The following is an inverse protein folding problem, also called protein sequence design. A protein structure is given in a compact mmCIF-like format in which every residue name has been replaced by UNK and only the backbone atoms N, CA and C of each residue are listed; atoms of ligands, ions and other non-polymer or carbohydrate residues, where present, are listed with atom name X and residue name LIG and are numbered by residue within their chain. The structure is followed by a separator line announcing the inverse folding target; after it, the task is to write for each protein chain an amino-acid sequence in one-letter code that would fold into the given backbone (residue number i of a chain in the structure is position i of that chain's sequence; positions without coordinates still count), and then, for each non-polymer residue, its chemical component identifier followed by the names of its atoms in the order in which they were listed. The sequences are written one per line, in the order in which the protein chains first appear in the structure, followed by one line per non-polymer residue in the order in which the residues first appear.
data_IF_938189373637
#
_entry.id   IF_938189373637
#
_cell.length_a   1.000
_cell.length_b   1.000
_cell.length_c   1.000
_cell.angle_alpha   90.00
_cell.angle_beta   90.00
_cell.angle_gamma   90.00
#
_symmetry.space_group_name_H-M   'P 1'
#
loop_
_entity.id
_entity.type
_entity.pdbx_description
1 polymer ?
#
# COMPACT_ATOMS: atom_id res chain seq x y z
N UNK A 1 27.71 -36.14 -23.52
CA UNK A 1 27.29 -35.27 -22.04
C UNK A 1 26.43 -33.96 -22.59
N UNK A 2 25.42 -33.89 -22.39
CA UNK A 2 24.06 -33.08 -22.26
C UNK A 2 23.06 -33.24 -21.51
N UNK A 3 23.59 -32.79 -20.48
CA UNK A 3 22.55 -32.71 -19.15
C UNK A 3 23.14 -31.28 -18.20
N UNK A 4 23.67 -30.01 -18.82
CA UNK A 4 23.47 -29.01 -18.05
C UNK A 4 22.90 -28.13 -18.59
N UNK A 5 21.58 -28.11 -18.84
CA UNK A 5 20.65 -27.13 -19.21
C UNK A 5 19.72 -26.51 -18.70
N UNK A 6 19.35 -28.31 -17.49
CA UNK A 6 17.87 -28.13 -16.62
C UNK A 6 18.91 -27.61 -15.29
N UNK A 7 19.93 -27.96 -14.98
CA UNK A 7 20.58 -27.15 -13.49
C UNK A 7 20.31 -25.57 -13.44
N UNK A 8 20.70 -24.74 -14.87
CA UNK A 8 20.38 -23.35 -14.50
C UNK A 8 19.03 -23.11 -14.19
N UNK A 9 17.73 -23.53 -14.94
CA UNK A 9 16.95 -23.21 -14.88
C UNK A 9 16.25 -23.53 -13.42
N UNK A 10 16.71 -24.63 -12.70
CA UNK A 10 15.84 -24.81 -11.26
C UNK A 10 17.03 -24.16 -10.68
N UNK A 11 18.38 -23.46 -10.74
CA UNK A 11 18.94 -22.40 -9.75
C UNK A 11 17.98 -21.03 -9.69
N UNK A 12 18.02 -20.89 -10.81
CA UNK A 12 16.72 -19.95 -11.52
C UNK A 12 15.50 -19.67 -10.61
N UNK A 13 14.81 -20.80 -10.38
CA UNK A 13 13.64 -21.27 -9.92
C UNK A 13 13.63 -20.77 -8.05
N UNK A 14 14.57 -21.69 -7.96
CA UNK A 14 15.31 -22.16 -6.35
C UNK A 14 15.45 -20.34 -6.04
N UNK A 15 16.27 -19.27 -6.86
CA UNK A 15 16.73 -18.31 -6.04
C UNK A 15 14.96 -16.89 -6.38
N UNK A 16 14.48 -17.47 -7.10
CA UNK A 16 13.49 -16.43 -7.46
C UNK A 16 12.04 -16.89 -6.08
N UNK A 17 11.86 -18.25 -5.85
CA UNK A 17 10.87 -18.73 -4.75
C UNK A 17 11.63 -18.16 -3.40
N UNK A 18 13.02 -18.18 -3.24
CA UNK A 18 13.49 -17.77 -2.01
C UNK A 18 13.41 -16.00 -2.20
N UNK A 19 13.49 -15.00 -3.35
CA UNK A 19 12.87 -13.98 -2.81
C UNK A 19 11.81 -13.55 -2.76
N UNK A 20 10.92 -14.05 -3.26
CA UNK A 20 9.29 -13.89 -2.99
C UNK A 20 9.37 -14.32 -0.97
N UNK A 21 9.71 -15.48 -0.95
CA UNK A 21 10.14 -15.79 0.71
C UNK A 21 10.42 -15.16 1.49
N UNK A 22 11.37 -14.17 1.28
CA UNK A 22 12.18 -12.93 2.45
C UNK A 22 11.33 -11.64 2.13
N UNK A 23 10.32 -11.89 0.98
CA UNK A 23 9.88 -10.02 1.26
C UNK A 23 8.52 -9.95 2.29
N UNK A 24 8.38 -10.96 3.18
CA UNK A 24 6.94 -11.01 3.74
C UNK A 24 6.99 -10.62 5.72
N UNK A 25 8.11 -10.02 5.53
CA UNK A 25 8.14 -10.06 7.70
C UNK A 25 8.56 -8.57 8.02
N UNK A 26 8.02 -7.58 7.95
CA UNK A 26 8.33 -6.22 8.84
C UNK A 26 6.58 -5.52 8.75
N UNK A 27 6.02 -6.58 9.37
CA UNK A 27 4.74 -5.49 10.26
C UNK A 27 4.49 -5.91 12.00
N UNK A 28 5.18 -5.27 12.65
CA UNK A 28 4.87 -5.43 13.89
C UNK A 28 3.39 -5.08 14.39
N UNK A 29 2.50 -6.48 13.99
CA UNK A 29 1.06 -5.93 14.10
C UNK A 29 0.68 -5.99 15.37
N UNK A 30 0.15 -4.60 15.67
CA UNK A 30 -0.58 -4.62 17.07
C UNK A 30 -2.00 -4.94 17.07
N UNK A 31 -2.78 -5.62 17.79
CA UNK A 31 -4.51 -5.79 17.30
C UNK A 31 -4.71 -5.03 18.33
N UNK A 32 -5.79 -4.89 17.75
CA UNK A 32 -7.01 -3.73 18.87
C UNK A 32 -7.53 -5.01 19.11
N UNK A 33 -8.34 -5.17 20.85
CA UNK A 33 -9.08 -6.38 21.33
C UNK A 33 -10.25 -5.41 21.15
N UNK A 34 -11.25 -6.08 20.41
CA UNK A 34 -12.96 -5.61 19.97
C UNK A 34 -13.76 -5.95 21.35
N UNK A 35 -13.25 -6.35 22.82
CA UNK A 35 -13.94 -6.86 23.63
C UNK A 35 -13.70 -6.35 25.07
N UNK A 36 -11.93 -5.20 25.02
CA UNK A 36 -11.84 -4.62 25.71
C UNK A 36 -11.53 -3.23 25.59
N UNK A 37 -11.34 -3.10 24.45
CA UNK A 37 -10.92 -1.59 23.69
C UNK A 37 -9.41 -1.23 23.92
N UNK A 38 -8.46 -1.95 24.22
CA UNK A 38 -7.11 -2.13 24.63
C UNK A 38 -6.23 -2.53 23.22
N UNK A 39 -5.27 -2.30 23.59
CA UNK A 39 -4.14 -2.52 21.96
C UNK A 39 -3.24 -3.20 22.59
N UNK A 40 -2.79 -4.69 22.09
CA UNK A 40 -1.91 -5.62 22.74
C UNK A 40 -0.76 -5.57 21.54
N UNK A 41 -0.13 -6.21 21.43
CA UNK A 41 1.44 -6.45 20.41
C UNK A 41 0.81 -7.60 20.28
N UNK A 42 1.14 -8.56 18.49
CA UNK A 42 1.09 -9.39 18.46
C UNK A 42 2.56 -10.02 18.91
N UNK A 43 2.18 -11.45 19.40
CA UNK A 43 3.69 -11.93 20.08
C UNK A 43 3.90 -13.19 18.25
N UNK A 44 5.35 -12.85 17.98
CA UNK A 44 6.19 -13.68 17.39
C UNK A 44 6.51 -15.02 17.53
N UNK A 45 5.69 -15.67 16.63
CA UNK A 45 5.74 -17.10 16.77
C UNK A 45 7.32 -17.48 16.59
N UNK A 46 8.02 -17.40 18.10
CA UNK A 46 9.49 -18.46 18.12
C UNK A 46 8.87 -19.88 18.14
N UNK A 47 9.19 -20.72 17.26
CA UNK A 47 9.25 -22.29 16.87
C UNK A 47 10.44 -22.96 17.80
N UNK A 48 9.77 -23.38 18.94
CA UNK A 48 10.23 -24.63 19.05
C UNK A 48 9.45 -25.84 19.25
N UNK A 49 9.98 -26.77 18.46
CA UNK A 49 9.35 -28.24 17.95
C UNK A 49 9.31 -29.00 19.78
N UNK A 50 8.12 -29.71 20.09
CA UNK A 50 8.04 -31.31 20.08
C UNK A 50 6.97 -32.04 19.93
N UNK A 51 7.06 -33.02 19.00
CA UNK A 51 5.95 -34.02 18.77
C UNK A 51 5.36 -34.92 19.86
N UNK A 52 4.49 -35.48 20.15
CA UNK A 52 3.85 -36.75 19.26
C UNK A 52 2.59 -36.72 18.88
N UNK A 53 2.19 -37.46 17.64
CA UNK A 53 1.12 -38.48 17.15
C UNK A 53 -0.19 -37.63 16.65
N UNK A 54 -0.29 -38.05 15.38
CA UNK A 54 -1.76 -38.12 14.51
C UNK A 54 -2.11 -39.49 14.84
N UNK A 55 -3.84 -39.81 14.46
CA UNK A 55 -4.33 -38.96 13.01
C UNK A 55 -6.27 -38.98 13.42
N UNK A 56 -6.63 -38.28 12.93
CA UNK A 56 -7.47 -38.34 11.38
C UNK A 56 -8.85 -37.13 11.34
N UNK A 57 -8.06 -36.62 9.70
CA UNK A 57 -8.49 -36.15 8.85
C UNK A 57 -10.44 -35.83 9.31
N UNK A 58 -10.50 -34.28 9.19
CA UNK A 58 -12.28 -34.41 8.10
C UNK A 58 -12.09 -32.80 8.44
N UNK A 59 -12.05 -32.27 7.27
CA UNK A 59 -11.94 -31.12 6.62
C UNK A 59 -12.98 -30.21 6.31
N UNK A 60 -13.39 -29.01 6.65
CA UNK A 60 -14.77 -28.45 6.51
C UNK A 60 -14.84 -27.75 5.36
N UNK A 61 -14.16 -28.00 4.34
CA UNK A 61 -13.92 -27.47 3.04
C UNK A 61 -15.47 -28.44 2.21
N UNK A 62 -14.77 -29.47 2.22
CA UNK A 62 -16.25 -30.22 1.23
C UNK A 62 -17.17 -30.64 2.09
N UNK A 63 -17.99 -30.13 3.48
CA UNK A 63 -19.10 -30.09 3.94
C UNK A 63 -19.70 -28.82 3.07
N UNK A 64 -19.05 -27.50 3.05
CA UNK A 64 -19.52 -26.10 2.26
C UNK A 64 -20.24 -26.33 0.94
N UNK A 65 -19.45 -27.58 0.03
CA UNK A 65 -19.58 -27.91 -1.08
C UNK A 65 -20.61 -28.53 -1.08
N UNK A 66 -21.10 -29.73 -0.56
CA UNK A 66 -22.57 -30.46 -0.74
C UNK A 66 -23.77 -29.78 -0.18
N UNK A 67 -23.90 -28.51 0.62
CA UNK A 67 -25.18 -28.13 1.07
C UNK A 67 -25.74 -27.47 0.17
N UNK A 68 -26.00 -27.00 -1.16
CA UNK A 68 -26.55 -26.38 -1.84
C UNK A 68 -27.77 -27.18 -2.67
N UNK A 69 -28.71 -27.46 -2.80
CA UNK A 69 -29.45 -27.73 -3.73
C UNK A 69 -30.43 -26.97 -3.85
N UNK A 70 -30.67 -26.45 -4.85
CA UNK A 70 -31.49 -25.37 -5.40
C UNK A 70 -32.91 -25.93 -6.10
N UNK A 71 -33.12 -24.47 -5.44
CA UNK A 71 -34.94 -24.32 -6.33
C UNK A 71 -35.00 -22.51 -6.37
N UNK A 72 -35.43 -22.36 -7.45
CA UNK A 72 -36.27 -21.28 -7.19
C UNK A 72 -35.67 -19.76 -7.13
N UNK A 73 -35.18 -18.80 -7.45
CA UNK A 73 -35.61 -16.90 -7.41
C UNK A 73 -35.33 -16.64 -6.03
N UNK A 74 -34.98 -16.75 -5.03
CA UNK A 74 -34.47 -16.00 -3.59
C UNK A 74 -33.63 -16.30 -2.82
N UNK A 75 -32.95 -15.27 -2.44
CA UNK A 75 -31.42 -16.49 -1.43
C UNK A 75 -32.47 -15.89 -0.25
N UNK A 76 -33.24 -16.70 1.12
CA UNK A 76 -33.25 -17.01 2.34
C UNK A 76 -32.97 -17.72 3.30
N UNK A 77 -31.61 -16.83 4.18
CA UNK A 77 -31.09 -17.86 5.03
C UNK A 77 -31.73 -18.41 6.33
N UNK A 78 -32.02 -19.97 6.40
CA UNK A 78 -32.93 -20.50 7.06
C UNK A 78 -32.36 -20.75 8.46
N UNK A 79 -32.88 -19.77 9.63
CA UNK A 79 -32.81 -19.47 10.74
C UNK A 79 -32.82 -21.04 11.34
N UNK A 80 -31.81 -21.54 12.19
CA UNK A 80 -32.05 -23.21 13.08
C UNK A 80 -33.19 -22.44 14.01
N UNK A 81 -34.71 -23.02 14.25
CA UNK A 81 -35.41 -22.78 15.25
C UNK A 81 -35.07 -23.70 15.97
N UNK A 82 -35.15 -23.29 17.31
CA UNK A 82 -35.76 -23.85 18.74
C UNK A 82 -35.92 -22.66 19.81
N UNK A 83 -37.11 -22.18 20.29
CA UNK A 83 -38.41 -22.92 20.88
C UNK A 83 -39.25 -21.77 20.81
N UNK A 84 -40.57 -22.43 20.40
CA UNK A 84 -41.91 -22.03 21.14
C UNK A 84 -42.51 -20.79 21.66
N UNK A 85 -43.91 -20.10 21.58
CA UNK A 85 -44.86 -20.22 20.55
C UNK A 85 -45.99 -19.40 20.50
N UNK A 86 -46.92 -19.09 19.73
CA UNK A 86 -48.11 -18.19 19.52
C UNK A 86 -48.55 -17.36 18.38
N UNK A 87 -49.02 -18.12 17.90
CA UNK A 87 -50.24 -16.95 16.85
C UNK A 87 -50.91 -16.06 16.99
N UNK A 88 -51.31 -14.93 16.84
CA UNK A 88 -52.13 -14.15 15.49
C UNK A 88 -52.44 -13.18 14.77
N UNK A 89 -52.11 -13.70 13.75
CA UNK A 89 -53.35 -12.88 12.75
C UNK A 89 -53.76 -11.49 12.84
N UNK A 90 -53.83 -10.44 11.56
CA UNK A 90 -54.50 -9.71 10.77
C UNK A 90 -54.21 -7.96 10.99
N UNK A 91 -54.00 -7.09 10.11
CA UNK A 91 -54.80 -6.58 9.48
C UNK A 91 -54.16 -5.39 8.81
N UNK A 92 -53.94 -4.98 6.95
CA UNK A 92 -53.95 -3.89 6.26
C UNK A 92 -55.24 -3.69 5.80
N UNK A 93 -55.33 -2.43 5.80
CA UNK A 93 -55.38 -1.54 4.23
C UNK A 93 -54.41 0.07 4.83
N UNK A 94 -54.40 -0.01 3.28
CA UNK A 94 -53.73 1.19 3.05
C UNK A 94 -54.97 2.70 2.79
N UNK A 95 -54.90 3.62 2.31
CA UNK A 95 -54.74 4.31 1.57
C UNK A 95 -54.65 6.12 2.09
N UNK A 96 -54.25 6.76 0.68
CA UNK A 96 -54.30 8.60 0.20
C UNK A 96 -53.56 9.40 0.61
N UNK A 97 -52.50 9.90 0.35
CA UNK A 97 -52.78 11.59 -0.01
C UNK A 97 -52.76 12.66 0.68
N UNK A 98 -51.81 13.96 0.75
CA UNK A 98 -51.89 14.84 0.85
C UNK A 98 -52.12 16.06 1.62
N UNK A 99 -51.35 16.43 2.68
CA UNK A 99 -51.40 18.29 2.29
C UNK A 99 -50.55 18.79 3.31
N UNK A 100 -49.85 19.33 2.65
CA UNK A 100 -49.03 20.94 3.74
C UNK A 100 -49.84 21.66 4.65
N UNK A 101 -49.15 21.66 5.71
CA UNK A 101 -49.34 22.67 7.09
C UNK A 101 -48.52 22.84 7.77
N UNK A 102 -47.77 24.13 7.77
CA UNK A 102 -47.25 25.00 8.95
C UNK A 102 -47.63 24.36 10.11
N UNK A 103 -46.97 23.69 11.22
CA UNK A 103 -46.93 23.88 12.85
C UNK A 103 -46.01 24.07 13.21
N UNK A 104 -45.83 25.42 13.63
CA UNK A 104 -44.51 25.95 15.09
C UNK A 104 -45.80 24.82 16.29
N UNK A 105 -44.46 23.88 16.71
CA UNK A 105 -45.17 23.71 18.07
C UNK A 105 -43.98 23.72 19.59
N UNK A 106 -43.56 24.63 19.67
CA UNK A 106 -43.18 24.55 21.55
C UNK A 106 -42.48 23.31 21.99
N UNK A 107 -41.12 23.91 22.31
CA UNK A 107 -40.08 23.60 23.29
C UNK A 107 -40.97 23.34 24.41
N UNK A 108 -41.32 21.85 24.61
CA UNK A 108 -40.82 20.85 25.80
C UNK A 108 -39.59 20.33 26.32
N UNK A 109 -39.03 20.96 27.19
CA UNK A 109 -37.87 20.31 27.79
C UNK A 109 -38.04 19.04 28.62
N UNK A 110 -37.70 17.95 27.83
CA UNK A 110 -37.89 16.48 27.86
C UNK A 110 -36.10 16.29 28.26
N UNK A 111 -35.60 16.64 29.05
CA UNK A 111 -34.22 16.07 29.36
C UNK A 111 -34.08 14.77 29.15
N UNK A 112 -33.96 14.39 27.82
CA UNK A 112 -33.65 12.46 27.71
C UNK A 112 -32.37 12.90 26.74
N UNK A 113 -31.40 13.37 26.89
CA UNK A 113 -30.49 13.70 25.69
C UNK A 113 -29.42 13.00 25.67
N UNK A 114 -29.73 11.87 25.86
CA UNK A 114 -28.24 10.63 26.28
C UNK A 114 -28.69 9.87 24.95
N UNK A 115 -28.80 10.60 23.48
CA UNK A 115 -28.68 10.39 21.90
C UNK A 115 -26.72 10.34 21.87
N UNK A 116 -26.44 9.45 21.58
CA UNK A 116 -24.80 9.15 21.99
C UNK A 116 -24.07 10.11 20.71
N UNK A 117 -24.19 11.01 21.73
CA UNK A 117 -23.57 12.37 20.49
C UNK A 117 -22.12 11.92 19.62
N UNK A 118 -22.10 11.55 18.95
CA UNK A 118 -21.08 10.87 17.94
C UNK A 118 -19.75 12.35 17.85
N UNK A 119 -18.97 12.27 18.46
CA UNK A 119 -17.77 12.97 18.15
C UNK A 119 -16.88 13.57 17.06
N UNK A 120 -18.24 14.56 16.33
CA UNK A 120 -17.54 14.94 15.35
C UNK A 120 -17.14 16.42 15.27
N UNK A 121 -16.54 16.91 14.08
CA UNK A 121 -16.32 18.05 13.97
C UNK A 121 -17.59 19.11 13.71
N UNK A 122 -18.50 18.52 13.26
CA UNK A 122 -19.53 18.96 12.86
C UNK A 122 -19.53 19.07 11.39
N UNK A 123 -20.70 19.72 11.05
CA UNK A 123 -20.85 19.90 9.27
C UNK A 123 -19.60 19.92 8.47
N UNK A 124 -19.63 19.12 7.63
CA UNK A 124 -18.65 19.57 6.31
C UNK A 124 -18.31 20.58 5.86
N UNK A 125 -17.20 21.25 5.27
CA UNK A 125 -16.66 22.37 4.56
C UNK A 125 -16.71 21.98 3.64
N UNK A 126 -17.55 23.56 2.74
CA UNK A 126 -17.32 22.95 1.63
C UNK A 126 -16.26 23.16 0.68
N UNK A 127 -15.09 24.18 0.64
CA UNK A 127 -13.87 24.18 0.15
C UNK A 127 -12.51 24.58 1.72
N UNK A 128 -11.77 23.57 0.75
CA UNK A 128 -10.32 24.14 1.00
C UNK A 128 -9.54 23.93 0.33
N UNK A 129 -8.03 24.50 0.75
CA UNK A 129 -6.98 24.91 -0.20
C UNK A 129 -6.33 23.41 -0.86
N UNK A 130 -6.82 22.42 0.14
CA UNK A 130 -5.95 21.28 0.06
C UNK A 130 -6.71 20.19 -0.71
N UNK A 131 -8.14 20.66 -0.77
CA UNK A 131 -8.93 19.28 -1.83
C UNK A 131 -9.10 18.69 -2.79
N UNK A 132 -7.59 19.60 -3.65
CA UNK A 132 -7.60 18.88 -4.90
C UNK A 132 -6.35 17.60 -4.49
N UNK A 133 -5.96 17.77 -3.73
CA UNK A 133 -5.25 15.84 -3.58
C UNK A 133 -5.83 14.87 -2.93
N UNK A 134 -5.34 14.21 -4.23
CA UNK A 134 -5.64 12.49 -4.59
C UNK A 134 -6.29 11.94 -3.07
N UNK A 135 -5.59 12.00 -2.10
CA UNK A 135 -6.11 11.33 -0.82
C UNK A 135 -6.79 12.32 0.38
N UNK A 136 -6.92 13.52 -0.12
CA UNK A 136 -8.56 14.42 0.42
C UNK A 136 -9.21 14.35 0.05
N UNK A 137 -9.15 14.25 -1.30
CA UNK A 137 -10.78 14.12 -2.35
C UNK A 137 -10.98 12.37 -2.30
N UNK A 138 -10.49 11.77 -2.28
CA UNK A 138 -10.81 9.79 -1.86
C UNK A 138 -11.57 9.66 -0.74
N UNK A 139 -11.43 10.45 0.03
CA UNK A 139 -11.65 10.58 2.15
C UNK A 139 -12.60 9.51 2.45
N UNK A 140 -13.80 9.34 1.52
CA UNK A 140 -14.74 8.31 1.90
C UNK A 140 -14.73 7.02 1.50
N UNK A 141 -13.56 6.71 1.05
CA UNK A 141 -13.14 5.22 0.55
C UNK A 141 -12.13 4.83 0.75
N UNK A 142 -11.46 5.07 2.61
CA UNK A 142 -10.14 5.01 2.80
C UNK A 142 -10.29 3.81 3.64
N UNK A 143 -9.96 2.86 3.65
CA UNK A 143 -9.92 2.04 4.94
C UNK A 143 -9.32 2.47 6.13
N UNK A 144 -9.82 1.60 6.71
CA UNK A 144 -10.03 1.47 8.88
C UNK A 144 -8.56 1.40 9.13
N UNK A 145 -7.75 2.51 9.87
CA UNK A 145 -5.82 1.96 10.02
C UNK A 145 -5.89 2.53 11.22
N UNK A 146 -6.02 2.19 12.36
CA UNK A 146 -5.53 2.67 13.77
C UNK A 146 -4.33 2.96 13.82
N UNK A 147 -4.09 4.14 14.70
CA UNK A 147 -2.67 4.79 14.88
C UNK A 147 -2.52 4.72 16.58
N UNK A 148 -2.55 4.21 16.93
CA UNK A 148 -2.52 3.65 18.34
C UNK A 148 -1.58 4.56 19.21
N UNK A 149 -0.12 4.60 18.44
CA UNK A 149 0.69 5.94 19.27
C UNK A 149 0.61 7.10 19.10
N UNK A 150 -0.47 7.49 18.53
CA UNK A 150 -0.88 9.01 18.54
C UNK A 150 -1.47 9.29 19.54
N UNK A 151 -2.42 7.98 20.63
CA UNK A 151 -2.40 8.34 21.86
C UNK A 151 -1.40 9.06 22.86
N UNK A 152 0.02 8.84 22.66
CA UNK A 152 1.09 9.70 22.88
C UNK A 152 0.86 10.91 23.33
N UNK A 153 0.47 11.83 22.35
CA UNK A 153 0.12 13.10 22.01
C UNK A 153 -0.97 13.61 23.14
N UNK A 154 -1.69 12.66 24.00
CA UNK A 154 -2.56 13.05 24.51
C UNK A 154 -1.98 12.85 26.62
N UNK A 155 -0.62 12.05 26.64
CA UNK A 155 -0.15 11.95 27.37
C UNK A 155 0.60 12.78 28.74
N UNK A 156 -0.20 13.45 29.21
CA UNK A 156 0.39 14.52 30.12
C UNK A 156 1.32 14.12 30.96
N UNK A 157 2.57 14.61 30.68
CA UNK A 157 4.10 14.94 31.08
C UNK A 157 4.44 13.75 32.51
N UNK A 158 3.37 14.74 33.86
CA UNK A 158 3.49 14.24 35.05
C UNK A 158 2.44 12.77 35.33
N UNK A 159 1.58 12.94 34.59
CA UNK A 159 0.68 11.10 35.04
C UNK A 159 1.12 9.98 34.28
N UNK A 160 1.52 8.83 34.90
CA UNK A 160 1.85 7.56 34.31
C UNK A 160 0.36 7.04 34.31
N UNK A 161 -0.19 7.61 33.60
CA UNK A 161 -1.73 7.26 33.58
C UNK A 161 -1.74 6.34 32.04
N UNK A 162 -2.22 5.36 31.95
CA UNK A 162 -2.74 4.33 30.38
C UNK A 162 -3.71 5.28 30.11
N UNK A 163 -3.85 5.70 28.63
CA UNK A 163 -4.69 6.56 27.90
C UNK A 163 -6.03 5.67 27.67
N UNK A 164 -6.52 5.87 28.39
CA UNK A 164 -8.59 5.47 27.72
C UNK A 164 -8.74 6.42 26.82
N UNK A 165 -9.31 5.91 25.30
CA UNK A 165 -9.37 6.05 24.93
C UNK A 165 -11.34 6.59 24.56
N UNK A 166 -12.27 5.90 25.43
CA UNK A 166 -13.10 6.68 25.59
C UNK A 166 -13.43 7.93 27.04
N UNK A 167 -12.66 8.08 28.11
CA UNK A 167 -12.44 9.22 28.46
C UNK A 167 -11.97 10.36 28.15
N UNK A 168 -10.85 9.96 27.26
CA UNK A 168 -10.45 10.85 26.08
C UNK A 168 -11.91 11.43 25.30
N UNK A 169 -12.30 10.59 24.44
CA UNK A 169 -13.39 10.88 23.95
C UNK A 169 -14.69 11.85 24.73
N UNK A 170 -15.04 11.38 25.78
CA UNK A 170 -15.49 12.36 26.80
C UNK A 170 -15.23 13.93 26.86
N UNK A 171 -13.79 13.50 27.14
CA UNK A 171 -13.35 14.69 27.56
C UNK A 171 -12.96 16.24 26.40
N UNK A 172 -12.94 15.35 25.00
CA UNK A 172 -13.07 16.44 23.41
C UNK A 172 -14.31 17.04 23.54
N UNK A 173 -15.51 16.24 23.83
CA UNK A 173 -16.53 16.36 23.89
C UNK A 173 -17.23 17.56 24.48
N UNK A 174 -16.65 17.44 25.96
CA UNK A 174 -16.61 18.47 26.93
C UNK A 174 -16.13 19.77 26.52
N UNK A 175 -14.86 19.46 25.87
CA UNK A 175 -14.29 21.15 25.43
C UNK A 175 -15.21 21.50 24.33
N UNK A 176 -15.75 20.88 23.19
CA UNK A 176 -16.10 20.95 21.98
C UNK A 176 -17.45 22.05 22.22
N UNK A 177 -17.90 21.77 23.54
CA UNK A 177 -18.94 22.38 23.95
C UNK A 177 -18.56 23.66 24.57
N UNK A 178 -17.24 23.84 25.48
CA UNK A 178 -16.74 24.82 25.73
C UNK A 178 -16.40 25.77 24.35
N UNK A 179 -15.82 25.55 23.50
CA UNK A 179 -14.76 26.21 22.62
C UNK A 179 -15.42 25.90 21.17
N UNK A 180 -16.60 26.12 20.57
CA UNK A 180 -16.81 25.56 19.38
C UNK A 180 -15.69 26.48 18.58
N UNK A 181 -15.63 26.44 17.58
CA UNK A 181 -14.46 26.71 16.39
C UNK A 181 -13.09 27.21 16.45
N UNK A 182 -12.75 26.10 17.91
CA UNK A 182 -10.60 26.42 17.85
C UNK A 182 -9.96 24.96 16.79
N UNK A 183 -9.86 25.89 16.14
CA UNK A 183 -8.29 24.91 15.42
C UNK A 183 -7.96 24.06 16.14
N UNK A 184 -7.17 23.97 17.54
CA UNK A 184 -6.41 23.46 18.05
C UNK A 184 -7.43 22.34 18.42
N UNK A 185 -8.47 22.63 18.80
CA UNK A 185 -10.08 21.45 19.07
C UNK A 185 -10.09 20.80 18.20
N UNK A 186 -10.27 21.10 16.86
CA UNK A 186 -10.57 20.09 15.57
C UNK A 186 -9.04 19.35 15.09
N UNK A 187 -7.65 19.43 15.19
CA UNK A 187 -6.68 19.07 15.49
C UNK A 187 -6.66 17.96 16.49
N UNK A 188 -7.43 18.26 17.55
CA UNK A 188 -7.36 17.09 18.36
C UNK A 188 -8.31 16.12 18.26
N UNK A 189 -9.68 16.56 17.91
CA UNK A 189 -10.29 15.43 17.65
C UNK A 189 -10.06 14.97 16.17
N UNK A 190 -9.20 15.25 15.38
CA UNK A 190 -8.73 14.57 14.31
C UNK A 190 -7.86 13.68 14.76
N UNK A 191 -7.02 14.35 15.67
CA UNK A 191 -5.84 12.70 16.06
C UNK A 191 -6.71 11.82 17.03
N UNK A 192 -7.71 12.44 17.58
CA UNK A 192 -8.76 11.13 18.31
C UNK A 192 -9.10 10.30 16.62
N UNK A 193 -9.32 10.51 15.75
CA UNK A 193 -10.15 9.60 14.58
C UNK A 193 -8.80 8.97 14.44
N UNK A 194 -7.65 9.48 14.60
CA UNK A 194 -6.73 8.26 13.69
C UNK A 194 -6.58 7.08 14.86
N UNK A 195 -6.54 7.59 16.32
CA UNK A 195 -6.05 6.84 17.22
C UNK A 195 -7.38 5.53 16.90
N UNK A 196 -8.67 5.93 16.39
CA UNK A 196 -9.32 4.98 16.14
C UNK A 196 -9.11 4.59 14.74
N UNK A 197 -8.54 5.05 13.91
CA UNK A 197 -8.63 4.72 12.35
C UNK A 197 -9.58 5.32 11.44
N UNK A 198 -10.37 5.95 11.66
CA UNK A 198 -11.51 6.40 11.12
C UNK A 198 -10.94 7.90 9.90
N UNK A 199 -10.15 7.54 9.07
CA UNK A 199 -9.54 8.44 8.20
C UNK A 199 -10.31 9.34 7.90
N UNK A 200 -11.97 9.01 7.31
CA UNK A 200 -12.85 9.84 7.00
C UNK A 200 -12.86 10.79 8.00
N UNK A 201 -12.95 10.67 9.25
CA UNK A 201 -13.40 11.38 10.42
C UNK A 201 -12.38 12.29 10.49
N UNK A 202 -11.51 11.53 10.22
CA UNK A 202 -9.79 12.20 10.52
C UNK A 202 -9.82 13.36 9.95
N UNK A 203 -9.81 13.08 8.37
CA UNK A 203 -9.76 14.18 7.58
C UNK A 203 -10.68 15.35 7.45
N UNK A 204 -11.81 15.22 7.75
CA UNK A 204 -13.05 15.96 8.34
C UNK A 204 -12.30 17.05 9.04
N UNK A 205 -11.88 16.48 10.31
CA UNK A 205 -11.58 17.53 11.72
C UNK A 205 -10.72 18.31 10.89
N UNK A 206 -9.43 17.66 10.03
CA UNK A 206 -8.61 18.27 9.30
C UNK A 206 -8.70 19.63 8.76
N UNK A 207 -9.93 19.25 7.56
CA UNK A 207 -10.13 20.03 6.97
C UNK A 207 -10.89 21.31 7.25
N UNK A 208 -11.47 20.55 8.47
CA UNK A 208 -12.44 22.16 9.28
C UNK A 208 -11.21 23.04 10.32
N UNK A 209 -10.18 22.35 10.48
CA UNK A 209 -9.07 23.46 11.23
C UNK A 209 -8.80 24.00 9.90
N UNK A 210 -8.07 23.87 8.61
CA UNK A 210 -7.44 24.57 7.63
C UNK A 210 -8.28 25.33 7.12
N UNK A 211 -9.72 24.83 7.27
CA UNK A 211 -11.20 25.81 6.68
C UNK A 211 -10.84 27.43 7.60
N UNK A 212 -10.45 26.87 9.01
CA UNK A 212 -10.48 28.39 9.98
C UNK A 212 -8.68 28.55 9.82
N UNK A 213 -7.42 28.02 9.89
CA UNK A 213 -6.52 28.48 9.93
C UNK A 213 -5.97 27.63 8.27
N UNK A 214 -5.97 28.07 7.09
CA UNK A 214 -5.05 27.59 6.02
C UNK A 214 -3.46 27.14 6.30
N UNK A 215 -2.92 27.92 7.00
CA UNK A 215 -1.26 27.94 7.04
C UNK A 215 -0.97 27.30 8.52
N UNK A 216 -1.55 26.45 8.90
CA UNK A 216 -1.14 25.96 10.15
C UNK A 216 -0.47 24.22 10.09
N UNK A 217 0.84 24.97 10.27
CA UNK A 217 1.62 23.60 10.45
C UNK A 217 1.24 22.65 10.94
N UNK A 218 0.87 22.49 12.31
CA UNK A 218 0.64 21.60 13.41
C UNK A 218 -0.31 20.65 12.68
N UNK A 219 -1.83 21.20 12.12
CA UNK A 219 -2.86 20.49 11.12
C UNK A 219 -2.27 19.73 9.70
N UNK A 220 -1.28 21.17 8.76
CA UNK A 220 -0.88 20.35 7.43
C UNK A 220 -0.29 18.92 7.97
N UNK A 221 1.11 19.15 8.85
CA UNK A 221 1.14 17.74 9.32
C UNK A 221 0.56 16.58 10.13
N UNK A 222 -0.01 16.63 10.66
CA UNK A 222 -0.96 15.57 10.85
C UNK A 222 -1.96 15.15 9.94
N UNK A 223 -2.54 16.07 8.86
CA UNK A 223 -2.66 15.70 7.71
C UNK A 223 -1.97 14.76 6.48
N UNK A 224 -0.96 15.35 6.47
CA UNK A 224 0.42 14.82 6.13
C UNK A 224 0.61 13.25 6.95
N UNK A 225 0.26 13.03 7.74
CA UNK A 225 0.60 11.39 8.68
C UNK A 225 -0.63 10.77 8.02
N UNK A 226 -1.62 11.16 8.41
CA UNK A 226 -2.81 10.46 7.75
C UNK A 226 -2.69 9.81 6.58
N UNK A 227 -2.62 10.77 5.16
CA UNK A 227 -1.82 10.72 4.17
C UNK A 227 -1.01 9.66 4.20
N UNK A 228 0.03 9.51 4.68
CA UNK A 228 1.52 8.35 4.54
C UNK A 228 1.14 7.45 4.92
N UNK A 229 0.07 7.41 6.30
CA UNK A 229 -0.17 5.52 6.24
C UNK A 229 -1.55 5.62 5.04
N UNK A 230 -2.08 6.31 4.75
CA UNK A 230 -2.59 5.64 3.29
C UNK A 230 -2.01 5.38 2.17
N UNK A 231 -0.41 5.58 2.16
CA UNK A 231 0.40 5.55 1.07
C UNK A 231 -0.11 6.36 -0.43
N UNK A 232 -0.69 7.59 0.19
CA UNK A 232 -0.48 9.03 -0.33
C UNK A 232 0.56 9.90 -0.67
N UNK A 233 1.90 8.77 -0.69
CA UNK A 233 3.20 10.00 -0.60
C UNK A 233 3.28 11.37 -1.30
N UNK A 234 2.70 11.46 -2.28
CA UNK A 234 2.95 12.61 -2.93
C UNK A 234 2.33 13.70 -2.14
N UNK A 235 1.11 13.53 -1.93
CA UNK A 235 0.36 14.22 -1.13
C UNK A 235 1.09 14.51 0.53
N UNK A 236 1.11 13.55 0.73
CA UNK A 236 2.17 13.86 2.37
C UNK A 236 3.07 14.43 2.05
N UNK A 237 4.10 14.40 1.31
CA UNK A 237 5.26 15.24 0.75
C UNK A 237 4.60 16.67 0.54
N UNK A 238 3.80 16.79 -0.32
CA UNK A 238 3.25 17.74 -0.64
C UNK A 238 3.09 18.70 0.55
N UNK A 239 1.76 18.50 1.59
CA UNK A 239 1.80 18.95 2.62
C UNK A 239 2.52 19.28 3.82
N UNK A 240 3.77 18.01 4.26
CA UNK A 240 4.93 18.01 4.72
C UNK A 240 5.75 19.32 5.16
N UNK A 241 5.85 19.65 3.21
CA UNK A 241 6.84 20.69 2.90
C UNK A 241 5.82 22.03 2.91
N UNK A 242 4.86 21.92 2.58
CA UNK A 242 4.14 22.93 3.25
C UNK A 242 4.15 23.19 4.37
N UNK A 243 4.08 22.47 5.58
CA UNK A 243 4.02 22.69 6.98
C UNK A 243 5.00 23.23 7.55
N UNK A 244 6.19 22.38 6.79
CA UNK A 244 8.06 23.18 6.79
C UNK A 244 7.65 24.53 6.72
N UNK A 245 7.75 25.31 5.38
CA UNK A 245 7.52 26.29 5.48
C UNK A 245 6.63 27.25 5.90
N UNK A 246 5.60 27.21 6.29
CA UNK A 246 4.88 27.76 7.46
C UNK A 246 5.07 27.56 8.91
N UNK A 247 6.13 26.94 8.99
CA UNK A 247 6.33 26.59 10.51
C UNK A 247 6.98 28.05 11.58
N UNK A 248 6.25 28.31 11.94
CA UNK A 248 6.22 29.15 13.12
C UNK A 248 7.90 29.65 13.44
N UNK A 249 8.59 30.64 13.37
CA UNK A 249 10.09 30.60 13.56
C UNK A 249 10.33 30.43 15.12
N UNK A 250 9.60 30.24 16.35
CA UNK A 250 10.02 30.03 17.57
C UNK A 250 10.10 28.67 18.08
N UNK A 251 9.20 27.72 16.65
CA UNK A 251 9.12 26.19 16.86
C UNK A 251 10.33 25.74 15.87
N UNK A 252 11.06 24.67 16.24
CA UNK A 252 11.76 24.01 16.11
C UNK A 252 10.38 22.93 14.77
N UNK A 253 11.23 22.19 13.50
CA UNK A 253 10.51 21.76 12.66
C UNK A 253 11.13 20.11 12.74
N UNK A 254 11.53 20.01 13.68
CA UNK A 254 11.83 18.63 14.19
C UNK A 254 11.04 17.19 13.40
N UNK A 255 9.56 17.66 13.60
CA UNK A 255 8.58 16.60 13.38
C UNK A 255 8.00 16.72 12.22
N UNK A 256 8.50 17.93 11.07
CA UNK A 256 8.09 18.41 9.60
C UNK A 256 9.60 17.11 9.04
N UNK A 257 11.13 17.37 9.53
CA UNK A 257 11.92 16.61 9.05
C UNK A 257 11.70 15.09 9.07
N UNK A 258 11.50 14.86 10.39
CA UNK A 258 11.40 13.32 10.55
C UNK A 258 10.03 12.48 9.89
N UNK A 259 9.10 13.58 9.53
CA UNK A 259 8.17 12.62 8.89
C UNK A 259 8.20 12.78 7.52
N UNK A 260 8.71 14.10 7.04
CA UNK A 260 9.75 13.49 5.78
C UNK A 260 10.61 12.57 5.65
N UNK A 261 11.32 12.17 6.24
CA UNK A 261 12.17 11.35 6.58
C UNK A 261 11.28 9.82 6.34
N UNK A 262 10.10 9.60 6.95
CA UNK A 262 9.36 8.66 7.02
C UNK A 262 8.97 8.45 5.71
N UNK A 263 8.09 9.60 5.10
CA UNK A 263 7.50 9.47 4.21
C UNK A 263 8.55 9.12 2.82
N UNK A 264 9.57 9.53 2.99
CA UNK A 264 10.74 9.03 1.95
C UNK A 264 11.31 7.48 1.83
N UNK A 265 11.06 7.20 3.23
CA UNK A 265 11.56 6.05 3.57
C UNK A 265 10.26 4.59 2.95
N UNK A 266 8.93 5.43 3.14
CA UNK A 266 8.16 4.52 2.38
C UNK A 266 7.90 4.47 1.04
N UNK A 267 8.77 5.33 0.53
CA UNK A 267 8.95 5.64 -1.02
C UNK A 267 10.20 5.26 -1.59
N UNK A 268 10.71 4.78 -0.78
CA UNK A 268 11.61 3.98 -1.04
C UNK A 268 13.07 4.92 -1.30
N UNK A 269 13.23 6.21 -1.41
CA UNK A 269 14.35 6.94 -1.42
C UNK A 269 14.95 7.10 0.08
N UNK A 270 15.71 5.72 0.23
CA UNK A 270 16.46 5.67 1.66
C UNK A 270 17.76 7.13 1.85
N UNK A 271 18.22 7.16 0.72
CA UNK A 271 19.11 8.67 0.98
C UNK A 271 18.55 10.00 1.32
N UNK A 272 17.39 10.01 0.31
CA UNK A 272 16.57 11.42 0.55
C UNK A 272 16.22 10.71 2.29
N UNK A 273 15.44 9.84 2.35
CA UNK A 273 15.25 9.60 4.19
C UNK A 273 16.15 10.01 5.34
N UNK A 274 17.28 9.66 4.93
CA UNK A 274 18.49 9.78 6.13
C UNK A 274 18.85 10.98 5.50
N UNK A 275 18.96 12.09 4.76
CA UNK A 275 19.38 13.41 5.16
C UNK A 275 18.47 14.20 6.01
N UNK A 276 16.77 13.71 5.67
CA UNK A 276 15.90 14.34 6.74
C UNK A 276 15.95 13.72 8.00
N UNK A 277 16.08 12.46 8.35
CA UNK A 277 16.07 11.67 9.58
C UNK A 277 17.22 12.42 10.38
N UNK A 278 18.36 12.73 9.64
CA UNK A 278 19.31 13.30 10.52
C UNK A 278 19.26 15.09 10.74
N UNK A 279 18.89 15.75 9.54
CA UNK A 279 18.43 16.72 10.21
C UNK A 279 17.07 16.77 11.06
N UNK A 280 16.29 16.39 11.59
CA UNK A 280 15.44 15.67 12.63
C UNK A 280 16.02 16.00 13.92
N UNK A 281 17.26 14.91 13.96
CA UNK A 281 18.36 14.46 15.16
C UNK A 281 19.16 16.00 15.42
N UNK A 282 19.38 16.88 14.34
CA UNK A 282 20.47 18.07 14.50
C UNK A 282 19.52 18.65 15.86
N UNK A 283 17.84 19.03 15.27
CA UNK A 283 16.93 19.45 15.77
C UNK A 283 16.58 19.05 17.03
N UNK A 284 16.42 17.79 17.18
CA UNK A 284 16.14 17.33 18.43
C UNK A 284 17.07 15.57 18.46
N UNK A 285 18.34 16.03 19.75
CA UNK A 285 19.30 14.28 19.35
C UNK A 285 18.81 13.31 20.14
N UNK A 286 17.77 13.62 21.16
CA UNK A 286 17.40 12.43 21.98
C UNK A 286 15.91 12.16 21.31
N UNK A 287 15.53 12.16 20.17
CA UNK A 287 14.58 11.46 19.82
C UNK A 287 15.04 10.16 18.95
N UNK A 288 14.23 9.39 19.36
CA UNK A 288 14.56 7.40 19.30
C UNK A 288 14.11 7.43 18.49
N UNK A 289 12.91 7.53 18.13
CA UNK A 289 11.78 7.18 16.89
C UNK A 289 12.95 7.04 15.28
N UNK A 290 13.55 8.60 15.74
CA UNK A 290 14.55 8.48 14.10
C UNK A 290 15.78 8.29 14.70
N UNK A 291 16.07 7.95 15.76
CA UNK A 291 17.33 7.10 15.78
C UNK A 291 16.83 5.69 15.06
N UNK A 292 16.07 4.92 15.77
CA UNK A 292 15.68 4.18 15.37
C UNK A 292 15.59 3.53 13.61
N UNK A 293 14.93 5.23 13.17
CA UNK A 293 14.52 4.80 12.12
C UNK A 293 15.99 4.90 11.06
N UNK A 294 16.66 5.58 11.60
CA UNK A 294 18.23 5.56 10.33
C UNK A 294 18.79 4.25 11.34
N UNK A 295 18.91 3.55 11.96
CA UNK A 295 19.80 2.55 12.19
C UNK A 295 19.01 1.35 11.46
N UNK A 296 17.60 1.17 10.95
CA UNK A 296 17.38 0.50 10.59
C UNK A 296 17.30 0.52 9.06
N UNK A 297 17.86 1.63 8.08
CA UNK A 297 18.30 1.62 7.40
C UNK A 297 19.57 1.79 7.02
N UNK A 298 20.60 2.02 7.73
CA UNK A 298 22.22 1.13 7.89
C UNK A 298 22.15 0.06 7.49
N UNK A 299 21.32 -0.79 8.30
CA UNK A 299 21.12 -2.38 8.64
C UNK A 299 20.26 -2.94 6.79
N UNK A 300 19.77 -2.04 6.42
CA UNK A 300 19.48 -2.51 4.91
C UNK A 300 20.49 -2.51 4.48
N UNK A 301 21.22 -3.43 4.04
CA UNK A 301 22.77 -3.61 3.57
C UNK A 301 22.45 -3.65 1.97
N UNK A 302 23.40 -2.24 1.80
CA UNK A 302 24.18 -2.12 0.49
C UNK A 302 24.62 -3.43 -0.22
N UNK A 303 24.99 -4.01 0.56
CA UNK A 303 25.26 -5.42 -0.42
C UNK A 303 24.44 -6.13 -1.17
N UNK A 304 23.30 -5.81 -1.20
CA UNK A 304 22.13 -6.11 -2.02
C UNK A 304 22.22 -5.36 -2.79
N UNK A 305 22.35 -4.82 -3.61
CA UNK A 305 23.07 -3.51 -4.65
C UNK A 305 23.97 -3.93 -5.13
N UNK A 306 25.10 -3.96 -4.29
CA UNK A 306 26.38 -4.72 -4.87
C UNK A 306 26.51 -6.03 -5.37
N UNK A 307 25.66 -6.93 -4.66
CA UNK A 307 25.30 -8.27 -4.92
C UNK A 307 24.65 -8.63 -6.49
N UNK A 308 23.48 -7.32 -6.66
CA UNK A 308 22.84 -7.55 -7.85
C UNK A 308 23.76 -6.99 -8.74
N UNK A 309 24.67 -6.06 -9.06
CA UNK A 309 25.54 -5.44 -9.65
C UNK A 309 27.00 -5.90 -9.75
N UNK A 310 27.26 -7.04 -8.95
CA UNK A 310 28.06 -8.06 -9.34
C UNK A 310 27.73 -9.35 -9.97
N UNK A 311 26.35 -9.87 -9.48
CA UNK A 311 25.96 -10.45 -10.33
C UNK A 311 25.84 -10.74 -11.23
N UNK A 312 25.44 -9.28 -12.34
CA UNK A 312 24.96 -8.75 -13.53
C UNK A 312 26.45 -8.74 -14.24
N UNK A 313 27.29 -8.03 -13.82
CA UNK A 313 28.89 -8.02 -14.15
C UNK A 313 29.59 -9.67 -14.61
N UNK A 314 29.05 -10.40 -13.74
CA UNK A 314 29.45 -12.17 -13.89
C UNK A 314 28.83 -12.79 -14.82
N UNK A 315 27.49 -12.32 -14.96
CA UNK A 315 26.36 -12.76 -15.91
C UNK A 315 26.70 -12.27 -17.57
N UNK A 316 27.62 -11.02 -17.50
CA UNK A 316 27.85 -10.19 -18.84
C UNK A 316 29.19 -11.12 -19.43
N UNK A 317 30.46 -11.11 -18.24
CA UNK A 317 31.32 -11.76 -18.34
C UNK A 317 31.84 -13.34 -18.83
N UNK A 318 30.36 -14.24 -18.27
CA UNK A 318 29.89 -15.71 -19.03
C UNK A 318 29.52 -15.73 -20.27
N UNK A 319 28.42 -14.76 -20.55
CA UNK A 319 27.76 -14.54 -21.75
C UNK A 319 28.75 -14.41 -22.88
N UNK A 320 29.90 -13.36 -22.30
CA UNK A 320 30.90 -12.82 -23.28
C UNK A 320 31.77 -13.98 -23.79
N UNK A 321 32.20 -14.84 -22.82
CA UNK A 321 33.21 -15.84 -23.02
C UNK A 321 32.39 -17.35 -23.00
N UNK A 322 30.73 -17.11 -23.32
CA UNK A 322 29.97 -18.11 -23.89
C UNK A 322 30.05 -18.16 -25.58
N UNK A 323 30.11 -16.79 -26.31
CA UNK A 323 30.38 -15.60 -27.64
C UNK A 323 31.66 -16.28 -27.98
N UNK A 324 32.85 -16.05 -26.91
CA UNK A 324 34.13 -16.37 -27.83
C UNK A 324 34.08 -17.95 -27.72
N UNK A 325 33.50 -19.15 -26.78
CA UNK A 325 33.94 -20.31 -27.39
C UNK A 325 33.13 -20.59 -28.24
N UNK A 326 32.20 -20.33 -28.61
CA UNK A 326 31.05 -20.65 -29.46
C UNK A 326 32.08 -20.17 -31.35
N UNK A 327 32.32 -19.10 -30.92
CA UNK A 327 33.34 -19.08 -32.32
C UNK A 327 34.94 -19.28 -32.43
N UNK A 328 35.12 -19.90 -31.36
CA UNK A 328 36.14 -21.11 -31.23
C UNK A 328 35.79 -22.47 -31.73
N UNK A 329 34.33 -22.93 -31.19
CA UNK A 329 33.82 -24.46 -32.03
C UNK A 329 33.97 -24.38 -32.83
N UNK A 330 33.45 -23.19 -33.94
CA UNK A 330 33.66 -22.95 -35.42
C UNK A 330 34.99 -22.99 -35.84
N UNK A 331 35.77 -22.91 -35.33
CA UNK A 331 36.71 -22.42 -36.13
C UNK A 331 37.60 -24.02 -35.91
N UNK A 332 37.63 -24.89 -34.92
CA UNK A 332 38.33 -26.11 -34.93
C UNK A 332 37.37 -27.12 -35.75
N UNK A 333 36.12 -26.83 -36.24
CA UNK A 333 35.81 -27.78 -36.87
C UNK A 333 36.20 -27.44 -38.74
N UNK A 334 36.62 -26.31 -38.60
CA UNK A 334 37.06 -25.86 -40.17
C UNK A 334 38.35 -26.52 -40.41
N UNK A 335 39.48 -26.36 -39.02
CA UNK A 335 40.58 -27.26 -39.52
C UNK A 335 40.31 -28.68 -39.57
N UNK A 336 39.94 -29.13 -38.98
CA UNK A 336 39.38 -31.46 -39.14
C UNK A 336 39.22 -31.59 -40.52
N UNK A 337 38.44 -30.46 -41.37
CA UNK A 337 37.96 -31.05 -42.94
C UNK A 337 39.06 -30.95 -43.70
N UNK A 338 40.02 -30.22 -43.56
CA UNK A 338 41.07 -30.21 -44.62
C UNK A 338 42.15 -30.86 -45.11
N UNK A 339 41.88 -32.65 -43.96
CA UNK A 339 42.90 -33.87 -43.87
C UNK A 339 42.07 -34.61 -44.90
N UNK A 340 41.36 -34.89 -45.74
CA UNK A 340 41.08 -36.15 -46.52
C UNK A 340 40.46 -36.28 -47.63
N UNK A 341 41.34 -34.91 -48.70
CA UNK A 341 40.72 -34.76 -50.06
C UNK A 341 42.15 -35.59 -50.86
N UNK A 342 41.97 -36.98 -50.99
CA UNK A 342 42.98 -37.52 -51.95
C UNK A 342 42.51 -39.17 -51.93
N UNK A 343 41.13 -39.20 -53.00
CA UNK A 343 41.33 -40.44 -53.64
C UNK A 343 39.86 -40.09 -54.38
N UNK A 344 40.06 -40.53 -55.86
CA UNK A 344 38.85 -41.17 -56.90
C UNK A 344 38.31 -40.49 -57.52
N UNK A 345 38.27 -39.80 -58.39
CA UNK A 345 37.77 -39.42 -59.72
C UNK A 345 37.19 -40.89 -60.39
N UNK A 346 36.22 -40.68 -61.46
CA UNK A 346 35.44 -42.06 -62.07
C UNK A 346 34.41 -42.88 -61.59
N UNK A 347 32.74 -42.22 -61.66
CA UNK A 347 32.13 -43.00 -62.44
C UNK A 347 31.28 -42.10 -63.09
N UNK A 348 30.61 -42.24 -64.15
CA UNK A 348 29.65 -41.58 -65.06
C UNK A 348 28.61 -41.65 -64.46
N UNK A 349 27.80 -41.04 -65.24
CA UNK A 349 26.74 -40.94 -65.87
C UNK A 349 26.19 -40.07 -67.42
N UNK A 350 25.62 -40.02 -67.92
CA UNK A 350 25.49 -39.94 -68.83
C UNK A 350 24.24 -39.15 -69.53
N UNK A 351 23.89 -37.85 -70.48
CA UNK A 351 22.76 -37.77 -70.79
C UNK A 351 21.65 -37.35 -70.52
N UNK A 352 20.85 -36.48 -70.81
CA UNK A 352 20.41 -36.20 -72.19
C UNK A 352 19.72 -34.65 -72.28
N UNK A 353 20.03 -34.24 -73.44
CA UNK A 353 19.47 -32.95 -74.10
C UNK A 353 18.27 -32.26 -74.29
N UNK A 354 17.15 -31.50 -73.35
CA UNK A 354 15.97 -31.11 -74.70
C UNK A 354 15.82 -29.69 -74.12
N UNK A 355 16.08 -29.46 -75.44
CA UNK A 355 15.74 -27.97 -75.70
C UNK A 355 13.96 -27.23 -76.17
N UNK A 356 13.74 -26.26 -75.11
CA UNK A 356 12.12 -25.38 -76.19
C UNK A 356 12.24 -24.76 -75.07
N UNK A 357 12.27 -23.36 -74.88
CA UNK A 357 12.09 -22.44 -76.01
C UNK A 357 11.44 -21.08 -75.72
N UNK A 358 12.07 -19.99 -75.93
CA UNK A 358 11.48 -18.38 -75.78
C UNK A 358 10.24 -17.70 -74.55
N UNK A 359 10.44 -16.81 -74.32
CA UNK A 359 10.96 -15.66 -74.84
C UNK A 359 10.93 -14.43 -73.44
N UNK A 360 11.91 -13.28 -73.42
CA UNK A 360 11.64 -12.32 -72.21
C UNK A 360 10.44 -11.23 -72.35
N UNK A 361 9.97 -10.57 -71.26
CA UNK A 361 9.50 -9.42 -71.15
C UNK A 361 9.91 -8.61 -70.31
N UNK A 362 10.61 -7.32 -70.59
CA UNK A 362 11.49 -6.27 -70.14
C UNK A 362 9.71 -5.30 -69.80
N UNK A 363 9.80 -4.49 -68.73
CA UNK A 363 9.49 -2.73 -68.84
C UNK A 363 10.30 -2.63 -67.65
N UNK A 364 11.10 -1.40 -67.93
CA UNK A 364 11.63 -0.22 -67.51
C UNK A 364 10.65 1.05 -66.32
N UNK A 365 12.09 1.27 -65.46
CA UNK A 365 11.95 2.69 -65.11
C UNK A 365 11.03 3.92 -64.49
N UNK A 366 10.95 4.29 -63.34
CA UNK A 366 11.43 5.76 -63.35
C UNK A 366 12.10 5.94 -62.15
N UNK A 367 13.09 7.11 -62.23
CA UNK A 367 13.95 8.00 -61.18
C UNK A 367 12.62 8.95 -61.74
N UNK A 368 12.40 9.44 -59.89
CA UNK A 368 12.43 11.01 -60.13
C UNK A 368 12.97 11.46 -58.65
N UNK A 369 14.15 12.63 -58.56
CA UNK A 369 14.37 12.82 -57.28
C UNK A 369 14.42 14.48 -57.14
N UNK A 370 13.75 14.97 -56.05
CA UNK A 370 13.77 16.49 -56.22
C UNK A 370 14.29 16.73 -54.71
N UNK A 371 15.22 18.16 -54.99
CA UNK A 371 15.72 18.42 -53.84
C UNK A 371 15.26 20.09 -53.49
N UNK A 372 15.14 20.51 -52.36
CA UNK A 372 15.71 21.81 -52.24
C UNK A 372 13.93 22.73 -51.45
N UNK A 373 14.71 22.86 -49.96
CA UNK A 373 14.97 23.82 -49.51
C UNK A 373 14.46 25.19 -49.65
N UNK A 374 14.13 25.79 -48.43
CA UNK A 374 13.15 26.77 -48.31
C UNK A 374 12.75 27.12 -47.24
#
# INVERSE_FOLDING_TARGET
MTDVPCLTYMALYILTFHILQVNSRTSTHWKLNSEEGKIVEGKSHSKVVTLPSLPTTDDPVFNIIVSTIHYGKSWTKRSVETFNSGCHSTHFPASDRNSTKSQKKNLTLSNNDDQEEVLDCGKAVNFTYYDNLVGVNNRHNHPHVPEPQVALIFKKKSKNYEIDVDALERKLKKAKREKPKSVQLYNQIGNFWRIKGDAQKSIECFRRALAVSPHNAEVLLNLARVLLNLQYLDDAIYLTRRSLEVQPPDKNAWQQYYTLGEIFKAYGHYQEASIHLRHSLELKPEFEPAIAALKDMETIPETTLHIYTLLIIICLVLGVLLVILSSVDGNLDSDFSDMKTQRHFNRAMAMRSLKMGMSPRTSRSKKYSDRGAG
#
